data_IF_774629341609
#
_entry.id   IF_774629341609
#
_cell.length_a   1.000
_cell.length_b   1.000
_cell.length_c   1.000
_cell.angle_alpha   90.00
_cell.angle_beta   90.00
_cell.angle_gamma   90.00
#
_symmetry.space_group_name_H-M   'P 1'
#
loop_
_entity.id
_entity.type
_entity.pdbx_description
1 polymer ?
#
# COMPACT_ATOMS: atom_id res chain seq x y z
N UNK A 1 27.82 -16.32 22.63
CA UNK A 1 28.97 -15.84 22.05
C UNK A 1 29.35 -14.30 22.75
N UNK A 2 28.89 -14.09 23.78
CA UNK A 2 29.58 -12.49 24.47
C UNK A 2 30.72 -12.96 25.42
N UNK A 3 31.46 -13.75 25.40
CA UNK A 3 32.70 -14.26 26.35
C UNK A 3 33.43 -14.34 25.28
N UNK A 4 34.01 -14.44 23.95
CA UNK A 4 34.79 -14.56 23.49
C UNK A 4 35.76 -12.32 23.10
N UNK A 5 35.20 -11.27 23.05
CA UNK A 5 35.30 -10.24 22.77
C UNK A 5 35.99 -9.78 24.22
N UNK A 6 36.27 -10.20 24.90
CA UNK A 6 36.85 -9.08 26.35
C UNK A 6 38.54 -9.35 26.32
N UNK A 7 38.79 -10.39 25.85
CA UNK A 7 39.95 -10.69 26.08
C UNK A 7 41.22 -10.40 25.52
N UNK A 8 41.16 -9.38 24.80
CA UNK A 8 42.56 -8.71 23.95
C UNK A 8 42.31 -7.17 23.41
N UNK A 9 43.23 -6.52 24.33
CA UNK A 9 43.51 -4.78 24.69
C UNK A 9 44.92 -4.80 25.28
N UNK A 10 45.82 -5.37 23.79
CA UNK A 10 47.19 -5.02 24.20
C UNK A 10 47.94 -3.84 22.91
N UNK A 11 47.76 -2.87 23.40
CA UNK A 11 49.16 -1.93 22.89
C UNK A 11 48.74 -1.55 21.45
N UNK A 12 48.86 0.35 21.38
CA UNK A 12 48.66 0.94 20.19
C UNK A 12 48.08 2.63 20.22
N UNK A 13 49.35 3.12 20.66
CA UNK A 13 49.27 4.67 20.52
C UNK A 13 48.35 5.68 20.49
N UNK A 14 48.35 6.65 20.79
CA UNK A 14 47.49 7.73 20.88
C UNK A 14 46.73 8.94 19.82
N UNK A 15 45.83 8.76 19.55
CA UNK A 15 44.97 10.39 19.34
C UNK A 15 43.67 10.41 20.96
N UNK A 16 44.09 11.38 21.57
CA UNK A 16 42.85 11.92 22.11
C UNK A 16 42.60 13.47 21.65
N UNK A 17 41.38 13.72 21.35
CA UNK A 17 40.08 13.92 22.11
C UNK A 17 38.98 13.54 21.41
N UNK A 18 38.05 14.00 22.11
CA UNK A 18 36.61 13.61 21.93
C UNK A 18 35.82 12.45 20.91
N UNK A 19 36.40 11.43 21.13
CA UNK A 19 35.74 10.36 21.06
C UNK A 19 35.22 9.39 22.11
N UNK A 20 34.47 8.40 22.11
CA UNK A 20 34.38 7.56 23.20
C UNK A 20 34.96 6.34 23.15
N UNK A 21 35.39 5.81 24.13
CA UNK A 21 36.76 4.34 24.01
C UNK A 21 35.20 3.11 23.71
N UNK A 22 35.69 2.77 23.14
CA UNK A 22 34.35 1.77 22.42
C UNK A 22 34.37 0.75 23.20
N UNK A 23 34.70 0.07 24.42
CA UNK A 23 34.29 -0.56 25.37
C UNK A 23 33.02 0.66 26.62
N UNK A 24 33.59 1.77 26.31
CA UNK A 24 32.40 2.38 27.29
C UNK A 24 31.03 2.23 26.27
N UNK A 25 31.42 2.49 25.01
CA UNK A 25 30.22 2.57 23.81
C UNK A 25 29.23 1.19 23.92
N UNK A 26 30.18 -0.01 23.62
CA UNK A 26 29.37 -1.03 24.14
C UNK A 26 28.48 -1.07 25.34
N UNK A 27 29.06 -1.45 26.56
CA UNK A 27 28.37 -0.76 27.91
C UNK A 27 27.37 -0.08 27.79
N UNK A 28 27.03 1.32 27.31
CA UNK A 28 25.85 2.21 27.35
C UNK A 28 24.74 1.34 26.97
N UNK A 29 25.21 0.84 25.65
CA UNK A 29 23.88 0.43 24.38
C UNK A 29 23.81 -1.12 24.81
N UNK A 30 24.79 -2.43 25.23
CA UNK A 30 24.34 -3.32 25.27
C UNK A 30 23.03 -3.89 25.33
N UNK A 31 22.46 -3.20 26.66
CA UNK A 31 21.13 -3.50 26.92
C UNK A 31 19.72 -3.48 25.92
N UNK A 32 19.73 -2.35 25.36
CA UNK A 32 19.14 -2.04 24.13
C UNK A 32 19.65 -3.09 22.96
N UNK A 33 20.29 -3.28 22.82
CA UNK A 33 20.92 -4.37 21.60
C UNK A 33 20.49 -5.72 21.89
N UNK A 34 20.59 -6.42 23.15
CA UNK A 34 19.93 -7.60 23.74
C UNK A 34 18.89 -7.53 23.68
N UNK A 35 17.96 -6.38 24.27
CA UNK A 35 16.33 -6.17 23.78
C UNK A 35 15.44 -6.47 22.78
N UNK A 36 16.61 -5.85 21.60
CA UNK A 36 16.18 -6.15 19.84
C UNK A 36 16.66 -7.46 19.63
N UNK A 37 17.60 -8.20 19.80
CA UNK A 37 17.74 -9.46 19.81
C UNK A 37 16.77 -10.49 19.86
N UNK A 38 16.57 -10.30 21.46
CA UNK A 38 15.34 -11.24 22.13
C UNK A 38 14.09 -11.04 20.91
N UNK A 39 13.45 -9.72 20.98
CA UNK A 39 12.55 -10.05 20.06
C UNK A 39 12.64 -10.76 18.46
N UNK A 40 13.72 -10.29 17.87
CA UNK A 40 14.44 -10.70 16.39
C UNK A 40 14.29 -12.25 16.78
N UNK A 41 14.69 -12.77 17.83
CA UNK A 41 14.80 -14.40 18.16
C UNK A 41 13.40 -14.89 18.40
N UNK A 42 12.49 -14.19 18.94
CA UNK A 42 10.73 -14.26 19.20
C UNK A 42 10.86 -14.76 20.33
N UNK A 43 11.53 -14.32 21.52
CA UNK A 43 12.01 -14.51 23.14
C UNK A 43 10.63 -13.50 23.72
N UNK A 44 11.03 -12.29 23.18
CA UNK A 44 10.56 -10.88 23.51
C UNK A 44 9.39 -10.53 22.49
N UNK A 45 8.42 -10.08 22.90
CA UNK A 45 7.06 -9.27 22.38
C UNK A 45 6.63 -8.10 22.69
N UNK A 46 7.35 -6.68 21.31
CA UNK A 46 7.03 -5.41 21.55
C UNK A 46 6.25 -4.73 20.84
N UNK A 47 5.62 -3.82 20.93
CA UNK A 47 4.61 -3.85 19.97
C UNK A 47 5.71 -2.90 18.41
N UNK A 48 4.51 -2.84 17.42
CA UNK A 48 5.46 -2.46 16.45
C UNK A 48 6.40 -0.59 16.42
N UNK A 49 5.50 0.11 16.92
CA UNK A 49 5.94 1.08 17.41
C UNK A 49 7.23 0.90 18.14
N UNK A 50 7.36 0.22 18.96
CA UNK A 50 8.48 0.09 20.23
C UNK A 50 10.02 -0.22 19.33
N UNK A 51 9.41 -1.45 18.59
CA UNK A 51 10.79 -2.21 17.81
C UNK A 51 11.72 -0.92 16.65
N UNK A 52 9.92 -0.03 16.34
CA UNK A 52 10.59 0.76 15.45
C UNK A 52 11.61 2.08 15.73
N UNK A 53 11.22 2.59 17.52
CA UNK A 53 12.43 3.41 17.95
C UNK A 53 13.50 2.52 18.35
N UNK A 54 13.49 1.83 18.51
CA UNK A 54 14.97 0.16 19.02
C UNK A 54 15.87 0.58 17.84
N UNK A 55 15.10 0.62 16.77
CA UNK A 55 15.62 0.21 15.05
C UNK A 55 16.09 1.49 14.66
N UNK A 56 15.49 2.67 15.05
CA UNK A 56 16.04 3.98 14.42
C UNK A 56 17.32 4.22 15.23
N UNK A 57 17.38 3.88 16.90
CA UNK A 57 18.51 4.35 17.61
C UNK A 57 19.77 2.73 17.60
N UNK A 58 19.27 1.63 16.78
CA UNK A 58 20.55 0.55 16.24
C UNK A 58 20.91 1.35 15.36
N UNK A 59 20.32 1.59 14.41
CA UNK A 59 20.97 2.23 12.80
C UNK A 59 21.99 3.67 13.17
N UNK A 60 21.68 4.36 14.18
CA UNK A 60 22.27 5.59 15.00
C UNK A 60 24.00 4.98 15.61
N UNK A 61 23.41 3.97 16.69
CA UNK A 61 24.58 3.34 16.94
C UNK A 61 25.59 2.83 15.69
N UNK A 62 24.85 2.40 14.94
CA UNK A 62 25.98 1.36 13.84
C UNK A 62 26.70 2.51 12.78
N UNK A 63 25.89 3.80 12.37
CA UNK A 63 26.85 4.98 11.89
C UNK A 63 27.93 5.49 13.18
N UNK A 64 27.88 5.63 14.18
CA UNK A 64 28.75 5.97 14.79
C UNK A 64 29.86 4.76 15.29
N UNK A 65 29.81 3.75 14.95
CA UNK A 65 30.35 2.52 15.16
C UNK A 65 30.97 2.41 13.83
N UNK A 66 30.43 2.48 12.70
CA UNK A 66 31.10 2.83 11.19
C UNK A 66 32.16 4.32 10.94
N UNK A 67 31.59 5.10 11.95
CA UNK A 67 32.77 6.46 11.68
C UNK A 67 33.84 6.45 12.87
N UNK A 68 33.62 5.76 14.04
CA UNK A 68 34.61 5.91 15.26
C UNK A 68 35.72 4.53 15.71
N UNK A 69 34.64 3.47 14.74
CA UNK A 69 35.76 1.75 15.07
C UNK A 69 35.21 1.54 13.88
N UNK A 70 35.93 1.22 12.57
CA UNK A 70 36.03 0.82 11.82
C UNK A 70 36.50 -0.28 11.73
N UNK A 71 35.48 -1.28 11.24
CA UNK A 71 36.41 -2.92 10.72
C UNK A 71 36.27 -3.46 12.50
N UNK A 72 35.77 -3.02 13.56
CA UNK A 72 35.71 -3.17 14.47
C UNK A 72 34.08 -4.86 14.77
N UNK A 73 34.56 -5.37 15.74
CA UNK A 73 33.67 -6.37 16.20
C UNK A 73 32.13 -6.06 16.35
N UNK A 74 32.10 -4.53 17.03
CA UNK A 74 31.02 -4.47 17.40
C UNK A 74 30.51 -3.80 15.72
N UNK A 75 31.35 -3.35 15.17
CA UNK A 75 30.52 -2.75 14.30
C UNK A 75 29.62 -4.04 13.14
N UNK A 76 30.58 -4.82 12.91
CA UNK A 76 30.13 -6.42 12.27
C UNK A 76 28.83 -6.52 12.99
N UNK A 77 28.96 -6.58 14.51
CA UNK A 77 27.45 -7.02 14.99
C UNK A 77 26.14 -6.06 14.76
N UNK A 78 26.37 -5.26 14.98
CA UNK A 78 25.47 -3.99 14.98
C UNK A 78 25.07 -4.20 13.30
N UNK A 79 26.31 -4.18 12.71
CA UNK A 79 24.97 -4.30 10.73
C UNK A 79 24.40 -5.96 10.63
N UNK A 80 25.05 -6.83 11.63
CA UNK A 80 23.99 -8.24 11.09
C UNK A 80 22.56 -7.78 12.09
N UNK A 81 22.81 -7.73 13.19
CA UNK A 81 21.77 -6.92 14.18
C UNK A 81 20.43 -5.66 13.51
N UNK A 82 21.06 -5.26 12.44
CA UNK A 82 20.67 -4.29 11.68
C UNK A 82 19.94 -5.14 10.38
N UNK A 83 20.41 -6.07 9.99
CA UNK A 83 20.05 -6.46 8.92
C UNK A 83 18.91 -7.15 9.33
N UNK A 84 18.96 -8.22 10.31
CA UNK A 84 17.64 -9.17 11.08
C UNK A 84 16.78 -8.43 11.43
N UNK A 85 16.99 -7.60 12.01
CA UNK A 85 15.67 -6.68 12.79
C UNK A 85 15.05 -5.70 11.37
N UNK A 86 15.42 -5.37 10.37
CA UNK A 86 15.04 -4.81 9.23
C UNK A 86 13.70 -5.59 8.46
N UNK A 87 14.26 -6.83 8.66
CA UNK A 87 13.85 -8.06 7.68
C UNK A 87 12.96 -8.51 8.82
N UNK A 88 12.63 -8.08 10.36
CA UNK A 88 11.48 -8.28 11.18
C UNK A 88 10.50 -7.91 11.12
N UNK A 89 11.18 -6.11 11.22
CA UNK A 89 10.17 -5.30 10.97
C UNK A 89 8.93 -5.47 9.67
N UNK A 90 9.57 -5.75 8.50
CA UNK A 90 8.91 -5.43 7.22
C UNK A 90 8.32 -7.22 6.49
N UNK A 91 8.74 -8.04 7.46
CA UNK A 91 8.22 -9.52 7.04
C UNK A 91 6.88 -9.56 8.31
N UNK A 92 7.09 -8.99 9.28
CA UNK A 92 6.12 -9.81 10.32
C UNK A 92 5.17 -8.25 10.42
N UNK A 93 4.80 -7.36 9.43
CA UNK A 93 3.52 -6.54 8.69
C UNK A 93 2.55 -7.55 8.80
N UNK A 94 1.92 -8.49 9.78
CA UNK A 94 0.71 -8.93 9.91
C UNK A 94 -0.14 -7.69 9.66
N UNK A 95 -0.88 -7.70 8.97
CA UNK A 95 -2.31 -7.21 9.26
C UNK A 95 -3.19 -8.23 10.28
N UNK A 96 -3.78 -7.28 11.46
CA UNK A 96 -4.62 -8.02 12.62
C UNK A 96 -5.47 -8.41 11.90
N UNK A 97 -5.71 -9.91 12.06
CA UNK A 97 -6.60 -10.99 11.74
C UNK A 97 -8.63 -9.83 11.58
N UNK A 98 -8.47 -9.88 10.90
CA UNK A 98 -10.28 -8.85 11.15
C UNK A 98 -9.68 -7.62 10.45
N UNK A 99 -8.78 -6.94 9.79
CA UNK A 99 -8.83 -5.92 8.73
C UNK A 99 -9.85 -5.87 7.71
N UNK A 100 -10.02 -6.74 7.20
CA UNK A 100 -10.68 -7.35 5.95
C UNK A 100 -11.90 -6.89 6.15
N UNK A 101 -12.34 -7.51 7.79
CA UNK A 101 -14.14 -7.44 8.11
C UNK A 101 -14.12 -6.11 8.47
N UNK A 102 -13.42 -5.42 9.01
CA UNK A 102 -13.40 -3.84 9.73
C UNK A 102 -13.10 -2.75 8.49
N UNK A 103 -12.74 -3.20 7.69
CA UNK A 103 -12.62 -2.43 6.48
C UNK A 103 -14.01 -2.46 5.99
N UNK A 104 -14.63 -3.54 5.31
CA UNK A 104 -16.06 -3.48 4.96
C UNK A 104 -17.66 -3.53 6.06
N UNK A 105 -16.90 -3.51 7.13
CA UNK A 105 -18.40 -3.33 7.75
C UNK A 105 -18.50 -1.92 8.46
N UNK A 106 -16.72 -1.28 8.95
CA UNK A 106 -17.03 0.01 9.85
C UNK A 106 -16.25 1.15 8.70
N UNK A 107 -15.25 0.90 7.83
CA UNK A 107 -14.43 1.75 7.26
C UNK A 107 -14.92 2.67 6.18
N UNK A 108 -15.47 1.37 4.78
CA UNK A 108 -16.00 1.96 3.91
C UNK A 108 -17.46 2.72 4.13
N UNK A 109 -18.18 2.12 5.09
CA UNK A 109 -19.71 2.71 5.87
C UNK A 109 -19.55 3.72 6.29
N UNK A 110 -18.53 4.35 6.97
CA UNK A 110 -18.21 5.56 7.82
C UNK A 110 -17.68 6.35 6.35
N UNK A 111 -16.84 5.83 5.80
CA UNK A 111 -16.32 6.56 4.54
C UNK A 111 -17.87 7.41 3.43
N UNK A 112 -18.49 6.21 3.25
CA UNK A 112 -19.73 6.74 2.39
C UNK A 112 -20.79 7.14 3.54
N UNK A 113 -20.82 7.32 4.69
CA UNK A 113 -21.79 8.37 5.50
C UNK A 113 -21.51 9.74 6.13
N UNK A 114 -19.36 9.87 5.77
CA UNK A 114 -19.24 11.26 5.75
C UNK A 114 -19.14 12.21 4.45
N UNK A 115 -18.91 11.67 3.13
CA UNK A 115 -19.09 11.71 1.84
C UNK A 115 -20.74 11.45 1.11
N UNK A 116 -21.79 11.31 2.33
CA UNK A 116 -23.58 11.28 2.11
C UNK A 116 -23.99 12.77 1.24
N UNK A 117 -23.52 13.64 1.41
CA UNK A 117 -24.06 15.06 1.00
C UNK A 117 -23.56 15.03 -0.68
N UNK A 118 -22.60 15.19 -0.69
CA UNK A 118 -22.11 14.96 -2.21
C UNK A 118 -22.31 13.69 -3.56
N UNK A 119 -22.89 12.13 -2.84
CA UNK A 119 -23.25 11.45 -2.91
C UNK A 119 -24.94 11.39 -3.35
N UNK A 120 -25.57 11.72 -2.62
CA UNK A 120 -26.66 12.14 -2.57
C UNK A 120 -27.26 13.45 -3.80
N UNK A 121 -26.47 14.66 -4.01
CA UNK A 121 -26.11 15.20 -4.66
C UNK A 121 -26.21 14.69 -6.22
N UNK A 122 -25.12 14.13 -6.31
CA UNK A 122 -24.72 13.18 -7.59
C UNK A 122 -25.98 12.15 -7.85
N UNK A 123 -26.41 11.31 -6.91
CA UNK A 123 -27.51 10.88 -7.07
C UNK A 123 -29.15 11.16 -7.36
N UNK A 124 -29.11 12.77 -6.70
CA UNK A 124 -30.56 13.28 -7.10
C UNK A 124 -30.29 14.35 -8.57
N UNK A 125 -29.08 14.33 -9.07
CA UNK A 125 -29.08 14.66 -10.81
C UNK A 125 -28.91 13.77 -11.18
N UNK A 126 -28.30 12.16 -11.26
CA UNK A 126 -28.47 11.21 -12.05
C UNK A 126 -30.15 11.08 -12.14
N UNK A 127 -30.60 10.81 -11.15
CA UNK A 127 -32.29 10.68 -11.37
C UNK A 127 -32.97 11.39 -12.02
N UNK A 128 -32.59 13.08 -11.72
CA UNK A 128 -33.35 14.30 -12.31
C UNK A 128 -33.35 13.96 -13.85
N UNK A 129 -31.97 13.47 -14.17
CA UNK A 129 -31.26 13.39 -15.38
C UNK A 129 -32.43 11.79 -16.27
N UNK A 130 -32.18 11.08 -15.64
CA UNK A 130 -32.79 9.94 -16.00
C UNK A 130 -34.71 9.82 -15.52
N UNK A 131 -35.47 10.77 -15.22
CA UNK A 131 -36.56 11.33 -14.82
C UNK A 131 -36.76 11.96 -16.28
N UNK A 132 -36.15 12.97 -16.56
CA UNK A 132 -36.28 13.29 -18.23
C UNK A 132 -35.81 12.67 -19.17
N UNK A 133 -35.18 11.88 -19.29
CA UNK A 133 -34.98 10.69 -20.24
C UNK A 133 -36.23 10.12 -20.13
N UNK A 134 -36.76 9.44 -19.29
CA UNK A 134 -37.85 8.26 -19.57
C UNK A 134 -39.42 9.57 -19.78
N UNK A 135 -39.63 10.65 -19.64
CA UNK A 135 -40.29 11.68 -19.88
C UNK A 135 -40.35 11.28 -21.30
N UNK A 136 -38.82 12.03 -21.48
CA UNK A 136 -39.15 12.27 -22.86
C UNK A 136 -39.29 10.87 -24.04
N UNK A 137 -38.77 9.87 -23.63
CA UNK A 137 -39.47 8.82 -24.28
C UNK A 137 -39.77 8.36 -24.17
N UNK A 138 -41.43 8.70 -22.87
CA UNK A 138 -42.58 8.82 -22.91
C UNK A 138 -43.67 9.87 -23.91
N UNK A 139 -43.10 10.65 -24.16
CA UNK A 139 -44.02 11.49 -25.05
C UNK A 139 -43.52 11.62 -26.55
N UNK A 140 -42.10 11.30 -27.02
CA UNK A 140 -41.89 11.86 -27.82
C UNK A 140 -41.16 10.36 -28.25
N UNK A 141 -42.08 9.26 -29.20
CA UNK A 141 -41.63 8.24 -29.50
C UNK A 141 -39.81 8.15 -30.28
N UNK A 142 -39.97 9.16 -31.37
CA UNK A 142 -38.63 9.47 -32.02
C UNK A 142 -37.14 9.70 -31.11
N UNK A 143 -37.53 10.17 -29.43
CA UNK A 143 -36.23 10.78 -28.53
C UNK A 143 -35.28 9.09 -28.65
N UNK A 144 -35.82 8.27 -28.55
CA UNK A 144 -35.21 7.11 -28.33
C UNK A 144 -34.01 7.32 -29.20
N UNK A 145 -34.35 6.71 -30.37
CA UNK A 145 -33.78 6.84 -31.82
C UNK A 145 -32.77 7.96 -31.82
N UNK A 146 -33.12 9.21 -31.58
CA UNK A 146 -32.57 10.18 -31.38
C UNK A 146 -30.87 10.09 -31.14
N UNK A 147 -31.28 9.82 -29.35
CA UNK A 147 -30.36 9.15 -28.67
C UNK A 147 -29.64 8.46 -28.70
N UNK A 148 -29.87 7.00 -28.52
CA UNK A 148 -29.00 5.92 -28.87
C UNK A 148 -29.05 5.39 -30.55
N UNK A 149 -29.48 6.35 -31.55
CA UNK A 149 -28.99 5.72 -33.04
C UNK A 149 -30.63 4.40 -33.25
N UNK A 150 -30.54 4.42 -34.52
CA UNK A 150 -31.40 3.54 -35.31
C UNK A 150 -30.86 2.74 -35.06
N UNK A 151 -29.57 2.03 -35.68
CA UNK A 151 -29.01 0.79 -35.31
C UNK A 151 -28.89 0.21 -34.22
N UNK A 152 -28.74 0.91 -32.84
CA UNK A 152 -29.12 0.31 -32.13
C UNK A 152 -30.58 -0.07 -31.29
N UNK A 153 -31.26 1.05 -31.80
CA UNK A 153 -32.98 0.59 -31.68
C UNK A 153 -33.14 -0.40 -32.65
N UNK A 154 -32.88 -0.55 -33.84
CA UNK A 154 -33.57 -2.02 -34.82
C UNK A 154 -32.32 -3.19 -34.21
N UNK A 155 -31.36 -2.85 -33.66
CA UNK A 155 -30.54 -4.14 -33.14
C UNK A 155 -31.28 -4.70 -32.13
N UNK A 156 -31.99 -3.72 -30.90
CA UNK A 156 -33.00 -4.48 -29.93
C UNK A 156 -33.87 -4.69 -30.19
N UNK A 157 -34.52 -4.55 -31.12
CA UNK A 157 -36.15 -4.60 -31.53
C UNK A 157 -35.89 -6.03 -31.96
N UNK A 158 -34.64 -6.59 -33.01
CA UNK A 158 -34.51 -7.65 -33.54
C UNK A 158 -34.17 -8.84 -32.42
N UNK A 159 -33.18 -7.97 -31.37
CA UNK A 159 -33.28 -9.41 -30.39
C UNK A 159 -34.46 -9.56 -29.33
N UNK A 160 -35.10 -8.44 -29.61
CA UNK A 160 -36.43 -8.72 -29.10
C UNK A 160 -37.38 -10.31 -29.60
N UNK A 161 -37.13 -9.68 -30.39
CA UNK A 161 -38.23 -10.87 -32.03
C UNK A 161 -37.39 -12.34 -31.41
N UNK A 162 -35.71 -11.96 -31.49
CA UNK A 162 -35.57 -13.59 -31.51
C UNK A 162 -35.71 -14.26 -30.38
N UNK A 163 -36.18 -13.44 -28.91
CA UNK A 163 -36.55 -13.84 -27.70
C UNK A 163 -35.88 -13.77 -26.91
N UNK A 164 -34.27 -12.73 -27.18
CA UNK A 164 -32.99 -12.64 -26.20
C UNK A 164 -32.87 -11.01 -26.10
N UNK A 165 -33.63 -10.55 -25.51
CA UNK A 165 -33.69 -8.93 -25.50
C UNK A 165 -32.52 -8.34 -24.77
N UNK A 166 -32.21 -8.82 -23.91
CA UNK A 166 -30.01 -8.49 -23.52
C UNK A 166 -29.33 -9.33 -24.20
N UNK A 167 -29.24 -9.62 -25.58
CA UNK A 167 -28.59 -10.26 -25.90
C UNK A 167 -27.28 -9.04 -26.57
N UNK A 168 -27.51 -7.84 -26.55
CA UNK A 168 -27.02 -6.81 -26.61
C UNK A 168 -25.64 -6.73 -25.49
N UNK A 169 -26.20 -7.32 -24.45
CA UNK A 169 -25.15 -7.58 -23.22
C UNK A 169 -24.52 -9.12 -22.92
N UNK A 170 -25.57 -10.18 -23.69
CA UNK A 170 -25.32 -11.30 -23.29
C UNK A 170 -24.37 -11.97 -24.36
N UNK A 171 -24.30 -11.24 -25.25
CA UNK A 171 -23.31 -11.96 -26.84
C UNK A 171 -21.80 -12.46 -26.72
N UNK A 172 -21.16 -11.89 -25.40
CA UNK A 172 -19.79 -12.49 -25.12
C UNK A 172 -19.98 -12.56 -23.85
N UNK A 173 -18.70 -13.57 -23.19
CA UNK A 173 -18.56 -14.39 -22.31
C UNK A 173 -18.20 -12.94 -21.48
N UNK A 174 -19.02 -12.99 -19.85
CA UNK A 174 -18.67 -11.67 -19.32
C UNK A 174 -17.13 -11.23 -18.53
N UNK A 175 -16.56 -12.80 -18.73
CA UNK A 175 -14.70 -12.68 -18.37
C UNK A 175 -13.80 -12.04 -19.16
N UNK A 176 -14.61 -12.41 -20.87
CA UNK A 176 -13.57 -11.71 -21.90
C UNK A 176 -14.45 -10.10 -21.85
N UNK A 177 -15.43 -9.50 -21.42
CA UNK A 177 -16.11 -8.21 -21.64
C UNK A 177 -14.98 -7.38 -20.52
N UNK A 178 -15.35 -8.18 -18.96
CA UNK A 178 -14.45 -7.50 -17.99
C UNK A 178 -12.68 -7.73 -18.88
N UNK A 179 -11.92 -8.03 -18.91
CA UNK A 179 -10.91 -7.97 -19.57
C UNK A 179 -10.49 -6.90 -20.67
N UNK A 180 -11.63 -7.10 -21.67
CA UNK A 180 -12.44 -5.52 -22.69
C UNK A 180 -11.78 -4.43 -21.94
N UNK A 181 -12.65 -4.53 -20.85
CA UNK A 181 -12.56 -3.23 -20.43
C UNK A 181 -11.38 -2.55 -19.29
N UNK A 182 -10.94 -3.70 -19.05
CA UNK A 182 -9.67 -3.27 -18.14
C UNK A 182 -8.45 -2.93 -18.85
N UNK A 183 -8.15 -4.00 -19.92
CA UNK A 183 -7.56 -3.59 -21.53
C UNK A 183 -7.87 -1.77 -21.93
N UNK A 184 -9.17 -1.69 -22.58
CA UNK A 184 -8.87 -0.57 -22.81
C UNK A 184 -9.06 0.70 -21.81
N UNK A 185 -9.48 0.78 -20.27
CA UNK A 185 -9.06 1.58 -19.12
C UNK A 185 -7.75 1.97 -18.70
N UNK A 186 -6.38 0.40 -18.83
CA UNK A 186 -5.25 0.09 -19.08
C UNK A 186 -4.32 1.32 -20.44
N UNK A 187 -4.91 1.50 -21.38
CA UNK A 187 -4.88 1.93 -22.71
C UNK A 187 -4.75 3.53 -22.13
N UNK A 188 -6.29 3.45 -22.04
CA UNK A 188 -6.31 5.37 -22.40
C UNK A 188 -5.78 6.00 -20.80
N UNK A 189 -5.06 5.21 -19.96
CA UNK A 189 -4.61 5.65 -18.63
C UNK A 189 -2.86 6.00 -19.23
N UNK A 190 -2.29 5.15 -20.32
CA UNK A 190 -1.23 5.17 -21.09
C UNK A 190 -1.42 6.05 -22.08
N UNK A 191 -2.07 6.42 -22.62
CA UNK A 191 -2.02 7.46 -23.33
C UNK A 191 -1.93 8.89 -22.49
N UNK A 192 -3.17 8.66 -22.02
CA UNK A 192 -3.24 10.27 -20.99
C UNK A 192 -1.72 10.52 -20.64
N UNK A 193 -0.91 9.61 -19.83
CA UNK A 193 0.21 9.50 -19.01
C UNK A 193 1.22 10.59 -20.07
N UNK A 194 1.46 9.49 -21.25
CA UNK A 194 2.38 9.68 -22.33
C UNK A 194 1.88 10.91 -23.21
N UNK A 195 0.71 11.23 -22.92
CA UNK A 195 0.26 12.72 -23.47
C UNK A 195 0.71 13.83 -22.55
N UNK A 196 0.26 13.45 -21.33
CA UNK A 196 0.86 14.72 -20.24
C UNK A 196 2.50 14.81 -19.92
N UNK A 197 3.08 13.51 -20.73
CA UNK A 197 4.65 13.67 -20.53
C UNK A 197 4.76 14.44 -21.99
N UNK A 198 4.17 14.11 -23.48
CA UNK A 198 4.48 15.17 -24.66
C UNK A 198 3.93 16.68 -24.20
N UNK A 199 3.09 16.80 -23.59
CA UNK A 199 2.20 18.50 -23.82
C UNK A 199 2.04 18.77 -22.55
N UNK A 200 3.12 18.08 -21.72
CA UNK A 200 3.55 18.91 -20.08
C UNK A 200 5.19 19.95 -20.06
#
# INVERSE_FOLDING_TARGET
>A
MLHAAAKYVRGGCVLSDATMREAAFIQRNKQRWHQLEQVVDGLERLSADDVSELYVQLTDDLSYARTFYPDSNVQHFLNGLAARTHQYIHRNQRTPRGRFVRFWKEEVPLAMAATRTPLLLSAGIFLAAVLVGALSARHDPTFVRLILGDDYVNMTLQNIREGKPMAVYGSSGEGLMFLGITVNNVRVALLAFAAGIAAG
#
